data_IF_747249617849
#
_entry.id   IF_747249617849
#
_cell.length_a   1.000
_cell.length_b   1.000
_cell.length_c   1.000
_cell.angle_alpha   90.00
_cell.angle_beta   90.00
_cell.angle_gamma   90.00
#
_symmetry.space_group_name_H-M   'P 1'
#
loop_
_entity.id
_entity.type
_entity.pdbx_description
1 polymer ?
#
# COMPACT_ATOMS: atom_id res chain seq x y z
N UNK A 1 -6.56 -22.31 -0.57
CA UNK A 1 -6.22 -22.16 -1.85
C UNK A 1 -7.06 -20.65 -1.75
N UNK A 2 -6.04 -19.26 -2.13
CA UNK A 2 -6.55 -18.08 -2.29
C UNK A 2 -6.99 -18.04 -4.07
N UNK A 3 -8.12 -17.01 -4.22
CA UNK A 3 -8.59 -16.80 -5.60
C UNK A 3 -7.64 -15.64 -5.87
N UNK A 4 -6.77 -16.10 -6.82
CA UNK A 4 -6.23 -14.43 -7.42
C UNK A 4 -7.14 -14.04 -8.63
N UNK A 5 -7.24 -12.54 -9.18
CA UNK A 5 -7.87 -11.94 -9.61
C UNK A 5 -7.28 -10.53 -9.44
N UNK A 6 -7.77 -9.97 -10.99
CA UNK A 6 -7.12 -8.77 -11.30
C UNK A 6 -8.00 -7.85 -10.35
N UNK A 7 -7.23 -6.79 -9.69
CA UNK A 7 -7.80 -5.81 -8.43
C UNK A 7 -8.93 -4.65 -9.20
N UNK A 8 -9.75 -4.00 -8.65
CA UNK A 8 -10.75 -3.23 -9.22
C UNK A 8 -11.21 -2.25 -8.08
N UNK A 9 -11.25 -1.29 -8.73
CA UNK A 9 -11.55 0.38 -7.78
C UNK A 9 -11.91 -0.05 -6.02
N UNK A 10 -12.71 -1.30 -6.10
CA UNK A 10 -12.99 -1.49 -4.60
C UNK A 10 -11.56 -2.23 -3.90
N UNK A 11 -10.66 -2.26 -4.53
CA UNK A 11 -9.92 -3.31 -3.85
C UNK A 11 -8.99 -2.33 -3.25
N UNK A 12 -8.85 -0.88 -3.73
CA UNK A 12 -7.89 0.33 -3.41
C UNK A 12 -7.53 0.31 -1.96
N UNK A 13 -8.47 0.63 -1.03
CA UNK A 13 -8.56 0.51 0.61
C UNK A 13 -7.76 -0.45 0.94
N UNK A 14 -8.10 -1.54 0.89
CA UNK A 14 -7.20 -2.93 1.54
C UNK A 14 -5.91 -3.22 0.76
N UNK A 15 -5.17 -2.76 -0.89
CA UNK A 15 -4.39 -2.60 -1.08
C UNK A 15 -3.40 -1.52 -0.06
N UNK A 16 -3.64 -0.65 0.10
CA UNK A 16 -3.15 0.19 0.84
C UNK A 16 -2.86 -0.23 2.06
N UNK A 17 -4.02 -0.88 2.63
CA UNK A 17 -3.78 -1.15 4.20
C UNK A 17 -2.88 -2.40 3.86
N UNK A 18 -2.59 -3.29 3.19
CA UNK A 18 -1.65 -4.35 2.79
C UNK A 18 -0.46 -3.48 2.64
N UNK A 19 0.30 -2.86 2.11
CA UNK A 19 0.80 -2.39 1.74
C UNK A 19 1.47 -1.63 2.95
N UNK A 20 1.06 -1.18 3.49
CA UNK A 20 1.08 -0.13 4.87
C UNK A 20 1.84 -1.24 5.91
N UNK A 21 1.26 -2.67 6.11
CA UNK A 21 1.25 -3.48 6.97
C UNK A 21 2.99 -3.93 6.62
N UNK A 22 2.78 -4.09 5.42
CA UNK A 22 4.07 -4.51 4.72
C UNK A 22 5.38 -4.36 5.15
N UNK A 23 5.26 -2.76 4.66
CA UNK A 23 6.67 -1.89 5.04
C UNK A 23 6.67 -1.70 6.22
N UNK A 24 6.00 -1.94 6.88
CA UNK A 24 6.29 -1.15 8.56
C UNK A 24 6.91 -2.88 8.84
N UNK A 25 6.31 -3.65 8.77
CA UNK A 25 6.83 -4.88 9.14
C UNK A 25 8.32 -5.12 8.59
N UNK A 26 8.68 -4.82 7.50
CA UNK A 26 10.08 -5.18 6.76
C UNK A 26 10.44 -3.96 7.14
N UNK A 27 10.65 -2.66 7.01
CA UNK A 27 11.03 -1.05 7.02
C UNK A 27 11.74 -0.94 8.74
N UNK A 28 10.53 -0.71 9.57
CA UNK A 28 10.55 -0.52 10.83
C UNK A 28 11.41 0.02 11.85
N UNK A 29 12.63 -0.95 11.52
CA UNK A 29 14.01 -1.31 11.95
C UNK A 29 15.12 -0.34 11.29
N UNK A 30 14.64 -0.05 10.81
CA UNK A 30 15.62 0.35 9.43
C UNK A 30 15.37 1.61 8.93
N UNK A 31 14.06 2.23 9.01
CA UNK A 31 13.25 4.18 8.99
C UNK A 31 12.76 4.24 9.98
N UNK A 32 13.04 5.52 10.22
CA UNK A 32 11.96 6.44 11.32
C UNK A 32 10.51 6.12 10.43
N UNK A 33 10.11 5.82 11.85
CA UNK A 33 8.13 6.12 11.24
C UNK A 33 7.66 7.02 10.12
N UNK A 34 8.09 7.92 10.85
CA UNK A 34 7.77 9.05 9.54
C UNK A 34 8.42 9.07 8.61
N UNK A 35 9.53 8.73 8.11
CA UNK A 35 10.00 8.24 7.11
C UNK A 35 8.76 7.24 5.93
N UNK A 36 8.85 6.21 6.45
CA UNK A 36 7.53 5.34 6.15
C UNK A 36 6.13 5.84 6.08
N UNK A 37 6.17 6.35 6.77
CA UNK A 37 4.54 7.32 6.73
C UNK A 37 4.54 8.18 5.73
N UNK A 38 5.64 8.99 4.98
CA UNK A 38 5.64 10.43 4.06
C UNK A 38 5.73 9.10 2.92
N UNK A 39 6.46 8.35 2.49
CA UNK A 39 6.64 7.51 1.46
C UNK A 39 5.18 6.82 1.00
N UNK A 40 4.56 6.30 2.41
CA UNK A 40 3.05 5.27 1.98
C UNK A 40 2.13 6.51 1.44
N UNK A 41 2.07 7.99 2.17
CA UNK A 41 1.45 8.68 1.81
C UNK A 41 1.27 9.00 0.20
N UNK A 42 2.86 9.70 0.29
CA UNK A 42 3.14 9.84 -1.28
C UNK A 42 2.78 8.49 -2.59
N UNK A 43 2.78 7.70 -2.18
CA UNK A 43 3.10 6.42 -3.18
C UNK A 43 1.77 5.47 -2.88
N UNK A 44 0.97 5.45 -1.99
CA UNK A 44 0.22 4.61 -1.76
C UNK A 44 -1.61 5.78 -1.58
N UNK A 45 -1.25 6.44 -1.93
CA UNK A 45 -2.54 7.31 -1.76
C UNK A 45 -3.55 6.67 -2.85
N UNK A 46 -4.83 7.15 -2.37
CA UNK A 46 -5.78 6.48 -3.15
C UNK A 46 -5.89 6.58 -4.87
N UNK A 47 -5.20 8.63 -4.86
CA UNK A 47 -5.34 8.78 -6.57
C UNK A 47 -4.38 7.83 -7.08
N UNK A 48 -3.12 7.74 -6.75
CA UNK A 48 -2.22 6.91 -7.03
C UNK A 48 -2.27 5.18 -7.17
N UNK A 49 -2.86 4.70 -6.22
CA UNK A 49 -3.94 3.66 -6.79
C UNK A 49 -4.96 3.16 -7.67
N UNK A 50 -5.31 3.61 -7.66
CA UNK A 50 -6.43 3.74 -8.80
C UNK A 50 -6.05 4.33 -10.34
N UNK A 51 -4.62 5.20 -10.30
CA UNK A 51 -4.19 5.01 -11.56
C UNK A 51 -3.56 3.73 -12.08
N UNK A 52 -2.87 2.82 -10.92
CA UNK A 52 -2.23 1.37 -11.42
C UNK A 52 -3.45 0.78 -11.76
N UNK A 53 -4.38 0.60 -11.64
CA UNK A 53 -5.23 -0.22 -12.06
C UNK A 53 -6.01 0.11 -13.24
N UNK A 54 -5.36 1.19 -14.44
CA UNK A 54 -5.90 1.28 -15.98
C UNK A 54 -4.46 0.63 -16.43
#
# INVERSE_FOLDING_TARGET
>A
MHKIRKATPKDVVGSRDVATKAWYNTYMNMYAAKTVNELLAASYNEQHLLKRLE
#
